data_IF_764794758997
#
_entry.id   IF_764794758997
#
_cell.length_a   1.000
_cell.length_b   1.000
_cell.length_c   1.000
_cell.angle_alpha   90.00
_cell.angle_beta   90.00
_cell.angle_gamma   90.00
#
_symmetry.space_group_name_H-M   'P 1'
#
loop_
_entity.id
_entity.type
_entity.pdbx_description
1 polymer ?
#
# COMPACT_ATOMS: atom_id res chain seq x y z
N UNK A 1 -9.10 3.34 28.25
CA UNK A 1 -10.25 3.55 27.94
C UNK A 1 -10.94 3.46 26.02
N UNK A 2 -11.87 2.44 26.28
CA UNK A 2 -12.32 2.10 24.72
C UNK A 2 -12.99 3.32 23.98
N UNK A 3 -12.88 3.79 22.53
CA UNK A 3 -13.54 4.77 21.91
C UNK A 3 -15.49 4.43 22.14
N UNK A 4 -16.13 5.26 22.69
CA UNK A 4 -17.64 5.19 22.89
C UNK A 4 -17.60 6.27 21.89
N UNK A 5 -18.62 5.78 20.99
CA UNK A 5 -19.27 6.63 19.75
C UNK A 5 -19.16 5.93 18.49
N UNK A 6 -19.76 6.93 17.54
CA UNK A 6 -19.81 6.54 15.94
C UNK A 6 -18.64 7.18 15.14
N UNK A 7 -18.36 6.30 14.34
CA UNK A 7 -16.86 6.68 13.63
C UNK A 7 -16.75 6.68 12.14
N UNK A 8 -16.80 7.85 11.59
CA UNK A 8 -16.38 7.89 10.04
C UNK A 8 -15.48 7.81 9.39
N UNK A 9 -15.04 6.56 8.71
CA UNK A 9 -13.67 6.50 8.05
C UNK A 9 -13.61 7.35 6.77
N UNK A 10 -12.61 8.00 6.13
CA UNK A 10 -13.18 8.79 5.06
C UNK A 10 -11.90 8.22 3.90
N UNK A 11 -12.48 7.57 2.66
CA UNK A 11 -11.62 7.83 1.63
C UNK A 11 -11.72 8.41 0.20
N UNK A 12 -11.03 8.70 -0.44
CA UNK A 12 -11.55 8.85 -1.99
C UNK A 12 -11.76 7.76 -3.12
N UNK A 13 -11.83 7.38 -2.70
CA UNK A 13 -12.34 6.00 -4.31
C UNK A 13 -12.81 4.38 -3.16
N UNK A 14 -13.40 3.47 -4.29
CA UNK A 14 -13.90 2.25 -3.74
C UNK A 14 -12.76 1.39 -4.31
N UNK A 15 -11.59 2.09 -5.42
CA UNK A 15 -10.75 0.89 -6.01
C UNK A 15 -9.25 0.43 -5.23
N UNK A 16 -8.73 -0.72 -5.44
CA UNK A 16 -7.70 -1.28 -4.74
C UNK A 16 -6.40 -0.80 -4.60
N UNK A 17 -6.28 0.57 -4.01
CA UNK A 17 -5.23 1.56 -3.67
C UNK A 17 -5.21 1.38 -2.35
N UNK A 18 -3.48 1.54 -1.90
CA UNK A 18 -3.49 1.69 -0.73
C UNK A 18 -3.83 1.90 0.21
N UNK A 19 -4.61 3.28 0.27
CA UNK A 19 -5.27 4.32 1.26
C UNK A 19 -6.50 3.29 0.99
N UNK A 20 -7.36 2.83 0.40
CA UNK A 20 -8.85 2.30 -0.18
C UNK A 20 -8.42 0.73 1.03
N UNK A 21 -7.24 -0.18 0.57
CA UNK A 21 -7.20 -1.03 1.62
C UNK A 21 -6.66 -0.81 2.83
N UNK A 22 -5.80 0.26 3.52
CA UNK A 22 -5.99 0.72 4.77
C UNK A 22 -7.57 1.06 5.43
N UNK A 23 -8.25 1.94 4.87
CA UNK A 23 -9.46 1.77 5.41
C UNK A 23 -10.15 0.86 5.62
N UNK A 24 -10.26 0.01 4.63
CA UNK A 24 -11.50 -0.78 4.86
C UNK A 24 -10.85 -2.15 5.89
N UNK A 25 -9.63 -2.41 5.74
CA UNK A 25 -9.06 -3.44 6.50
C UNK A 25 -9.11 -2.51 7.91
N UNK A 26 -8.62 -1.68 8.41
CA UNK A 26 -9.42 -0.81 9.97
C UNK A 26 -10.73 -0.59 9.70
N UNK A 27 -11.40 -0.51 9.93
CA UNK A 27 -12.78 -0.71 9.63
C UNK A 27 -13.13 -1.38 10.16
N UNK A 28 -13.00 -3.07 9.19
CA UNK A 28 -13.16 -4.29 9.42
C UNK A 28 -13.09 -5.01 10.95
N UNK A 29 -11.61 -4.04 11.06
CA UNK A 29 -10.95 -4.63 12.41
C UNK A 29 -11.14 -3.48 13.73
N UNK A 30 -11.63 -2.45 13.45
CA UNK A 30 -12.35 -1.82 14.38
C UNK A 30 -13.73 -2.30 14.73
N UNK A 31 -14.26 -2.68 13.95
CA UNK A 31 -15.72 -3.41 13.69
C UNK A 31 -15.73 -4.45 14.40
N UNK A 32 -14.85 -5.28 14.03
CA UNK A 32 -14.64 -6.57 15.06
C UNK A 32 -14.46 -6.53 16.26
N UNK A 33 -13.75 -4.92 16.63
CA UNK A 33 -13.88 -4.91 18.64
C UNK A 33 -14.64 -4.40 18.43
N UNK A 34 -15.85 -4.12 18.06
CA UNK A 34 -16.99 -3.71 18.90
C UNK A 34 -17.48 -1.81 18.71
N UNK A 35 -16.63 -1.05 17.62
CA UNK A 35 -16.93 0.34 17.48
C UNK A 35 -17.72 0.19 16.51
N UNK A 36 -18.41 1.16 16.75
CA UNK A 36 -19.17 1.83 15.42
C UNK A 36 -18.58 2.54 14.08
N UNK A 37 -18.60 1.71 13.23
CA UNK A 37 -17.61 2.22 12.13
C UNK A 37 -18.91 2.40 10.92
N UNK A 38 -18.18 3.55 10.16
CA UNK A 38 -19.33 3.87 8.70
C UNK A 38 -18.15 4.15 8.07
N UNK A 39 -17.77 3.48 6.62
CA UNK A 39 -17.25 3.87 5.83
C UNK A 39 -17.88 5.38 4.43
N UNK A 40 -17.34 6.52 4.00
CA UNK A 40 -17.60 7.16 3.21
C UNK A 40 -16.26 7.07 1.69
N UNK A 41 -17.05 6.82 0.76
CA UNK A 41 -16.73 7.51 -0.35
C UNK A 41 -16.54 8.04 -1.36
N UNK A 42 -15.94 8.14 -2.62
CA UNK A 42 -16.38 8.88 -3.56
C UNK A 42 -16.60 7.06 -4.62
N UNK A 43 -17.69 7.12 -5.20
CA UNK A 43 -17.86 6.08 -6.25
C UNK A 43 -19.62 6.40 -7.13
N UNK A 44 -19.87 6.13 -8.38
CA UNK A 44 -20.61 5.93 -9.14
C UNK A 44 -21.69 5.17 -8.73
N UNK A 45 -23.37 5.83 -9.03
CA UNK A 45 -24.36 4.93 -8.89
C UNK A 45 -24.29 3.60 -8.66
N UNK A 46 -24.35 3.00 -8.17
CA UNK A 46 -24.71 1.08 -7.57
C UNK A 46 -22.92 0.47 -7.88
N UNK A 47 -22.28 1.55 -7.51
CA UNK A 47 -20.50 1.14 -7.57
C UNK A 47 -20.74 0.48 -5.63
N UNK A 48 -19.66 -0.21 -5.37
CA UNK A 48 -18.96 -0.96 -4.51
C UNK A 48 -17.63 -0.85 -3.87
N UNK A 49 -17.53 -1.04 -3.12
CA UNK A 49 -15.82 -1.32 -3.16
C UNK A 49 -15.01 -2.35 -3.58
N UNK A 50 -13.83 -2.64 -4.25
CA UNK A 50 -13.29 -3.84 -4.85
C UNK A 50 -13.58 -4.75 -4.49
N UNK A 51 -13.57 -5.09 -3.00
CA UNK A 51 -14.08 -6.55 -2.41
C UNK A 51 -15.04 -6.10 -1.14
N UNK A 52 -16.12 -7.49 -1.07
CA UNK A 52 -17.32 -7.02 0.09
C UNK A 52 -16.50 -6.65 1.51
N UNK A 53 -17.40 -5.79 2.04
CA UNK A 53 -17.12 -5.73 3.51
C UNK A 53 -18.65 -5.87 4.25
N UNK A 54 -17.99 -6.26 5.78
CA UNK A 54 -19.56 -6.08 6.90
C UNK A 54 -19.39 -4.80 7.55
N UNK A 55 -18.91 -3.72 6.71
CA UNK A 55 -18.90 -2.41 7.32
C UNK A 55 -19.78 -1.63 6.84
N UNK A 56 -20.51 -1.12 7.10
CA UNK A 56 -21.59 -0.13 6.65
C UNK A 56 -20.85 0.99 5.58
N UNK A 57 -21.56 1.38 4.77
CA UNK A 57 -21.34 2.72 3.98
C UNK A 57 -21.61 3.24 3.03
N UNK A 58 -21.38 4.79 3.03
CA UNK A 58 -22.10 5.53 1.66
C UNK A 58 -21.26 6.25 0.71
N UNK A 59 -21.50 6.14 -0.53
CA UNK A 59 -21.27 6.42 -1.55
C UNK A 59 -21.74 7.78 -1.85
N UNK A 60 -20.57 9.46 -2.02
CA UNK A 60 -20.62 10.24 -2.89
C UNK A 60 -20.26 10.59 -4.00
N UNK A 61 -20.83 10.99 -4.74
CA UNK A 61 -20.46 11.23 -6.53
C UNK A 61 -19.60 11.25 -6.40
N UNK A 62 -18.84 10.37 -7.56
CA UNK A 62 -17.40 10.46 -8.23
C UNK A 62 -17.89 11.46 -9.09
N UNK A 63 -16.28 12.19 -9.27
CA UNK A 63 -16.36 13.11 -10.37
C UNK A 63 -16.13 12.43 -12.27
N UNK A 64 -17.06 12.78 -12.65
CA UNK A 64 -16.59 12.39 -14.21
C UNK A 64 -15.68 13.39 -15.12
N UNK A 65 -15.29 13.16 -15.95
CA UNK A 65 -14.98 14.48 -17.30
C UNK A 65 -13.80 15.23 -16.74
N UNK A 66 -13.53 15.49 -15.33
CA UNK A 66 -12.34 16.00 -15.45
C UNK A 66 -11.16 16.51 -16.49
N UNK A 67 -11.02 17.26 -16.92
CA UNK A 67 -9.59 17.45 -18.06
C UNK A 67 -8.58 17.46 -17.41
N UNK A 68 -8.69 18.45 -15.84
CA UNK A 68 -7.14 17.92 -15.19
C UNK A 68 -7.02 17.44 -14.05
N UNK A 69 -6.01 16.83 -13.36
CA UNK A 69 -5.76 16.52 -11.96
C UNK A 69 -6.13 17.37 -10.92
N UNK A 70 -6.17 19.10 -11.08
CA UNK A 70 -6.84 19.63 -9.85
C UNK A 70 -7.67 19.95 -10.00
N UNK A 71 -8.91 20.08 -11.30
CA UNK A 71 -9.65 20.11 -11.30
C UNK A 71 -10.47 18.84 -10.53
N UNK A 72 -10.39 17.71 -11.30
CA UNK A 72 -10.73 16.13 -10.59
C UNK A 72 -10.74 16.55 -8.95
N UNK A 73 -9.15 16.47 -8.73
CA UNK A 73 -9.14 16.72 -6.99
C UNK A 73 -10.66 17.73 -5.95
N UNK A 74 -10.07 19.34 -6.68
CA UNK A 74 -11.02 20.40 -5.55
C UNK A 74 -12.50 19.94 -5.99
N UNK A 75 -13.20 19.37 -7.14
CA UNK A 75 -14.27 18.87 -7.56
C UNK A 75 -14.89 17.84 -6.40
N UNK A 76 -13.54 16.70 -6.29
CA UNK A 76 -14.16 15.84 -5.44
C UNK A 76 -13.74 15.86 -3.94
N UNK A 77 -13.07 17.19 -4.04
CA UNK A 77 -13.53 17.41 -2.32
C UNK A 77 -14.90 18.42 -1.75
N UNK A 78 -15.09 18.91 -3.13
CA UNK A 78 -16.22 19.68 -2.57
C UNK A 78 -17.56 18.52 -3.14
N UNK A 79 -17.28 17.58 -3.66
CA UNK A 79 -18.64 16.56 -3.85
C UNK A 79 -18.78 16.04 -2.32
N UNK A 80 -17.77 15.36 -1.76
CA UNK A 80 -17.69 14.67 -0.24
C UNK A 80 -17.97 15.78 0.54
N UNK A 81 -17.49 16.68 0.66
CA UNK A 81 -18.18 17.73 1.94
C UNK A 81 -19.49 18.16 1.53
N UNK A 82 -20.35 18.19 0.19
CA UNK A 82 -21.71 18.43 -0.19
C UNK A 82 -22.14 16.77 0.75
N UNK A 83 -21.88 15.56 0.41
CA UNK A 83 -22.47 14.42 1.32
C UNK A 83 -22.39 14.71 2.76
N UNK A 84 -21.05 14.78 3.47
CA UNK A 84 -21.30 14.97 4.65
C UNK A 84 -21.60 16.00 5.36
N UNK A 85 -22.36 17.23 5.01
CA UNK A 85 -23.34 18.39 5.27
C UNK A 85 -24.73 17.27 5.77
N UNK A 86 -24.55 16.26 5.20
CA UNK A 86 -25.97 15.80 5.86
C UNK A 86 -25.81 14.83 6.74
N UNK A 87 -24.43 13.65 6.95
CA UNK A 87 -24.58 13.24 7.85
C UNK A 87 -23.44 13.54 9.19
N UNK A 88 -22.61 13.85 8.89
CA UNK A 88 -21.39 14.29 9.13
C UNK A 88 -21.59 14.72 11.16
N UNK A 89 -22.65 14.98 11.17
CA UNK A 89 -23.33 15.38 12.88
C UNK A 89 -23.72 13.88 13.53
N UNK A 90 -24.25 12.73 12.68
CA UNK A 90 -24.28 11.67 13.22
C UNK A 90 -22.57 11.09 14.07
N UNK A 91 -21.54 11.50 13.80
CA UNK A 91 -20.63 11.35 14.07
C UNK A 91 -19.94 11.86 15.02
N UNK A 92 -19.02 11.25 16.06
CA UNK A 92 -18.44 11.85 17.13
C UNK A 92 -16.84 11.57 16.61
N UNK A 93 -16.62 11.75 15.14
CA UNK A 93 -15.38 11.55 14.64
C UNK A 93 -14.94 11.44 13.69
N UNK A 94 -14.29 11.96 12.35
CA UNK A 94 -14.16 11.46 11.64
C UNK A 94 -12.53 11.34 11.16
N UNK A 95 -12.35 9.93 10.60
CA UNK A 95 -11.21 9.86 10.11
C UNK A 95 -10.95 9.96 8.52
N UNK A 96 -10.56 10.45 8.33
CA UNK A 96 -9.58 10.93 6.80
C UNK A 96 -8.47 10.37 6.11
N UNK A 97 -8.43 9.33 4.99
CA UNK A 97 -7.37 8.83 4.69
C UNK A 97 -6.22 9.40 3.79
N UNK A 98 -6.73 10.05 2.80
CA UNK A 98 -6.40 10.91 1.99
C UNK A 98 -6.18 12.76 2.09
N UNK A 99 -5.83 13.45 1.00
CA UNK A 99 -6.06 14.84 0.69
C UNK A 99 -7.12 14.93 0.48
N UNK A 100 -8.28 14.31 -0.48
CA UNK A 100 -9.75 14.79 -0.42
C UNK A 100 -10.36 14.66 0.75
N UNK A 101 -10.42 13.96 1.19
CA UNK A 101 -10.94 12.90 2.00
C UNK A 101 -10.78 14.25 3.67
N UNK A 102 -9.46 14.35 3.95
CA UNK A 102 -9.13 15.52 4.83
C UNK A 102 -9.38 17.15 4.72
N UNK A 103 -9.40 17.62 3.29
CA UNK A 103 -9.86 18.27 2.89
C UNK A 103 -11.31 18.90 3.07
N UNK A 104 -11.94 18.01 2.65
CA UNK A 104 -13.89 17.56 3.12
C UNK A 104 -14.12 18.18 4.42
N UNK A 105 -13.69 16.71 4.99
CA UNK A 105 -13.68 16.87 6.85
C UNK A 105 -13.94 17.91 7.39
N UNK A 106 -12.23 18.49 7.20
CA UNK A 106 -12.17 19.88 7.85
C UNK A 106 -13.01 20.89 7.43
N UNK A 107 -13.59 21.28 6.29
CA UNK A 107 -14.59 22.11 5.88
C UNK A 107 -15.57 21.80 6.13
N UNK A 108 -16.09 20.98 7.09
CA UNK A 108 -17.87 20.44 7.34
C UNK A 108 -17.21 20.87 9.07
N UNK A 109 -16.33 20.39 9.73
CA UNK A 109 -15.52 20.89 10.86
C UNK A 109 -15.86 21.97 11.18
N UNK A 110 -14.89 23.02 10.33
CA UNK A 110 -14.75 24.39 10.42
C UNK A 110 -16.51 25.09 10.10
N UNK A 111 -17.12 24.45 9.68
CA UNK A 111 -18.41 24.96 8.94
C UNK A 111 -19.56 24.67 10.71
N UNK A 112 -18.97 24.15 11.33
CA UNK A 112 -19.89 23.58 12.62
C UNK A 112 -21.01 22.68 12.35
N UNK A 113 -20.97 21.85 11.06
CA UNK A 113 -21.28 20.34 10.73
C UNK A 113 -20.97 19.29 11.12
N UNK A 114 -19.78 19.18 11.82
CA UNK A 114 -19.59 18.06 12.04
C UNK A 114 -18.15 17.85 13.24
N UNK A 115 -17.88 16.52 13.77
CA UNK A 115 -17.03 16.49 14.86
C UNK A 115 -15.25 16.75 14.07
N UNK A 116 -14.37 16.33 14.92
CA UNK A 116 -13.46 16.25 15.53
C UNK A 116 -12.74 15.75 13.92
N UNK A 117 -11.39 16.17 13.62
CA UNK A 117 -10.75 15.21 12.14
C UNK A 117 -9.70 14.88 12.62
N UNK A 118 -9.49 13.74 12.38
CA UNK A 118 -7.88 13.05 12.88
C UNK A 118 -8.11 12.89 10.92
N UNK A 119 -6.30 12.77 11.22
CA UNK A 119 -5.81 12.47 9.89
C UNK A 119 -4.74 11.45 9.80
N UNK A 120 -5.02 10.07 8.97
CA UNK A 120 -3.48 9.57 8.59
C UNK A 120 -2.68 10.05 7.42
N UNK A 121 -1.74 10.49 8.01
CA UNK A 121 -1.10 10.13 6.61
C UNK A 121 0.21 9.70 6.41
N UNK A 122 -0.19 8.63 5.08
CA UNK A 122 0.27 7.56 4.41
C UNK A 122 1.66 8.18 3.62
N UNK A 123 1.41 8.76 3.14
CA UNK A 123 2.86 9.36 2.39
C UNK A 123 2.62 11.29 2.00
N UNK A 124 3.67 11.96 1.40
CA UNK A 124 3.20 13.02 1.09
C UNK A 124 3.46 12.78 -0.98
N UNK A 125 2.65 13.36 -1.41
CA UNK A 125 2.79 13.30 -2.73
C UNK A 125 3.41 14.05 -3.57
N UNK A 126 4.13 13.80 -4.53
CA UNK A 126 5.26 15.15 -5.30
C UNK A 126 4.10 15.76 -6.26
N UNK A 127 3.29 16.07 -5.56
CA UNK A 127 2.59 17.46 -6.95
C UNK A 127 3.31 18.15 -7.51
N UNK A 128 3.09 18.55 -8.80
CA UNK A 128 3.59 19.65 -9.48
C UNK A 128 3.35 21.07 -9.30
N UNK A 129 1.59 21.13 -9.78
CA UNK A 129 1.24 22.63 -9.51
C UNK A 129 0.79 22.76 -7.85
N UNK A 130 1.12 24.28 -8.00
CA UNK A 130 1.22 24.59 -6.18
C UNK A 130 -0.45 24.63 -5.92
N UNK A 131 -1.47 24.54 -6.85
CA UNK A 131 -2.87 24.82 -6.37
C UNK A 131 -2.94 23.36 -5.13
N UNK A 132 -2.42 21.76 -5.97
CA UNK A 132 -2.42 21.10 -5.47
C UNK A 132 -1.30 20.57 -4.20
N UNK A 133 -0.18 21.42 -4.15
CA UNK A 133 1.05 21.26 -3.04
C UNK A 133 0.07 22.05 -1.90
N UNK A 134 -0.45 22.93 -2.17
CA UNK A 134 -1.00 23.85 -1.17
C UNK A 134 -2.21 23.34 -0.50
N UNK A 135 -3.16 22.51 -1.36
CA UNK A 135 -4.52 21.52 -1.12
C UNK A 135 -3.68 20.53 -0.01
N UNK A 136 -2.75 19.47 -0.44
CA UNK A 136 -2.08 18.66 0.89
C UNK A 136 -1.72 18.97 1.50
N UNK A 137 -0.87 20.63 1.68
CA UNK A 137 -0.49 21.05 2.79
C UNK A 137 -1.39 21.54 3.82
N UNK A 138 -2.68 21.80 3.66
CA UNK A 138 -3.64 22.27 3.62
C UNK A 138 -4.39 21.02 4.80
N UNK A 139 -4.46 19.78 3.61
CA UNK A 139 -4.93 18.45 4.34
C UNK A 139 -4.03 17.95 5.29
N UNK A 140 -2.88 18.19 5.73
CA UNK A 140 -2.19 18.10 6.76
C UNK A 140 -2.03 19.23 7.83
N UNK A 141 -1.95 20.27 7.68
CA UNK A 141 -2.24 21.34 8.87
C UNK A 141 -3.54 21.21 9.16
N UNK A 142 -4.78 21.19 8.69
CA UNK A 142 -6.26 21.25 9.11
C UNK A 142 -6.64 20.23 9.55
N UNK A 143 -6.66 19.24 9.63
CA UNK A 143 -6.86 18.38 10.66
C UNK A 143 -6.80 18.52 12.24
N UNK A 144 -7.62 17.99 13.41
CA UNK A 144 -7.45 18.39 14.48
C UNK A 144 -6.31 17.23 15.29
N UNK A 145 -6.03 16.19 14.53
CA UNK A 145 -4.79 15.22 15.11
C UNK A 145 -4.49 14.38 13.65
N UNK A 146 -3.53 14.59 14.37
CA UNK A 146 -2.37 14.02 12.65
C UNK A 146 -1.98 12.16 12.93
N UNK A 147 -2.34 11.38 12.52
CA UNK A 147 -1.42 9.86 12.34
C UNK A 147 -0.59 9.84 11.36
N UNK A 148 0.60 9.18 11.60
CA UNK A 148 1.35 8.63 10.21
C UNK A 148 1.36 7.23 10.71
N UNK A 149 2.22 6.56 9.52
CA UNK A 149 1.99 4.67 9.66
C UNK A 149 3.52 4.69 9.85
N UNK A 150 4.54 5.34 10.29
CA UNK A 150 6.19 4.95 10.31
C UNK A 150 6.63 6.59 10.94
N UNK A 151 8.03 6.35 11.32
CA UNK A 151 8.82 7.18 12.09
C UNK A 151 9.36 8.04 10.96
N UNK A 152 9.44 7.22 10.27
CA UNK A 152 10.48 8.29 8.38
C UNK A 152 8.98 9.36 7.98
N UNK A 153 7.70 8.91 8.20
CA UNK A 153 7.15 10.17 8.09
C UNK A 153 6.58 10.90 9.27
N UNK A 154 6.94 10.62 10.21
CA UNK A 154 6.23 11.68 11.61
C UNK A 154 8.17 12.99 11.72
N UNK A 155 9.21 12.14 11.12
CA UNK A 155 10.41 12.99 11.26
C UNK A 155 9.90 13.71 9.92
N UNK A 156 9.65 13.41 8.75
CA UNK A 156 9.01 14.16 7.76
C UNK A 156 8.36 15.45 8.03
N UNK A 157 6.92 14.94 8.55
CA UNK A 157 5.81 15.97 9.02
C UNK A 157 6.66 16.91 10.13
N UNK A 158 7.05 16.63 10.87
CA UNK A 158 7.70 17.34 11.64
C UNK A 158 8.68 18.63 11.37
N UNK A 159 9.84 18.16 10.87
CA UNK A 159 10.38 18.80 9.90
C UNK A 159 10.07 19.84 8.97
N UNK A 160 8.93 19.69 7.68
CA UNK A 160 8.60 20.07 6.64
C UNK A 160 7.13 20.62 7.00
N UNK A 161 6.57 20.29 7.82
CA UNK A 161 5.38 20.66 8.01
C UNK A 161 4.83 21.30 9.41
N UNK A 162 5.85 21.17 10.27
CA UNK A 162 5.85 21.36 11.75
C UNK A 162 4.62 20.87 12.75
N UNK A 163 4.56 19.71 12.35
CA UNK A 163 3.27 18.93 13.17
C UNK A 163 3.55 18.05 14.01
N UNK A 164 3.52 17.79 15.00
CA UNK A 164 3.58 16.49 15.67
C UNK A 164 2.38 15.52 15.28
N UNK A 165 2.92 14.35 15.35
CA UNK A 165 1.97 13.07 15.04
C UNK A 165 2.12 12.09 15.74
N UNK A 166 1.40 10.93 15.65
CA UNK A 166 1.38 10.14 16.26
C UNK A 166 1.59 8.81 15.65
N UNK A 167 2.40 7.85 15.51
CA UNK A 167 2.75 6.82 14.70
C UNK A 167 1.45 5.68 14.92
N UNK A 168 0.82 4.94 14.13
CA UNK A 168 -0.30 3.65 14.10
C UNK A 168 0.36 3.16 12.62
N UNK A 169 1.03 2.13 13.29
CA UNK A 169 1.68 0.93 11.94
C UNK A 169 0.32 0.73 11.00
N UNK A 170 0.66 0.06 10.10
CA UNK A 170 -0.38 -0.66 9.09
C UNK A 170 -0.46 -2.50 9.89
N UNK A 171 -1.61 -3.05 9.49
CA UNK A 171 -1.45 -4.41 9.81
C UNK A 171 -1.33 -5.47 8.81
N UNK A 172 -1.72 -6.05 8.93
CA UNK A 172 -1.66 -7.89 7.61
C UNK A 172 -2.53 -8.48 8.19
N UNK A 173 -3.22 -9.13 7.51
CA UNK A 173 -3.90 -10.26 7.59
C UNK A 173 -3.22 -11.82 7.49
N UNK A 174 -2.78 -12.52 8.34
CA UNK A 174 -2.24 -13.71 7.90
C UNK A 174 -3.27 -14.94 7.44
N UNK A 175 -4.10 -14.81 7.89
CA UNK A 175 -5.16 -15.40 7.17
C UNK A 175 -5.84 -15.39 5.81
N UNK A 176 -5.53 -14.10 5.18
CA UNK A 176 -5.28 -14.25 4.14
C UNK A 176 -4.48 -14.30 2.84
N UNK A 177 -3.22 -15.56 3.79
CA UNK A 177 -2.02 -16.30 3.06
C UNK A 177 -2.29 -17.65 3.18
N UNK A 178 -3.45 -18.26 3.25
CA UNK A 178 -3.70 -19.86 3.71
C UNK A 178 -2.78 -20.31 2.49
N UNK A 179 -1.74 -21.84 3.49
CA UNK A 179 -1.15 -22.72 2.65
C UNK A 179 -1.74 -23.40 1.50
N UNK A 180 -1.31 -23.47 0.01
CA UNK A 180 -1.18 -23.93 -0.89
C UNK A 180 -1.07 -25.40 -1.53
N UNK A 181 -1.58 -26.20 -1.51
CA UNK A 181 -0.97 -27.50 -1.80
C UNK A 181 0.23 -27.47 -3.10
N UNK A 182 1.33 -28.39 -3.50
CA UNK A 182 1.83 -28.28 -4.27
C UNK A 182 1.35 -28.46 -5.56
N UNK A 183 0.35 -29.40 -5.92
CA UNK A 183 -0.53 -29.44 -7.13
C UNK A 183 -0.79 -27.87 -7.49
N UNK A 184 -1.38 -27.05 -6.81
CA UNK A 184 -1.75 -25.59 -6.73
C UNK A 184 -0.58 -24.90 -7.23
N UNK A 185 0.59 -25.06 -6.40
CA UNK A 185 1.36 -24.24 -6.83
C UNK A 185 2.04 -24.65 -7.96
N UNK A 186 2.44 -25.85 -8.27
CA UNK A 186 2.20 -26.03 -9.61
C UNK A 186 1.75 -25.41 -10.99
N UNK A 187 0.55 -25.22 -10.95
CA UNK A 187 -0.70 -25.17 -11.45
C UNK A 187 -0.45 -23.36 -11.80
N UNK A 188 0.11 -23.18 -10.99
CA UNK A 188 0.11 -21.14 -10.58
C UNK A 188 1.48 -21.01 -12.00
N UNK A 189 2.57 -21.81 -11.29
CA UNK A 189 3.93 -21.26 -12.10
C UNK A 189 3.70 -21.82 -13.53
N UNK A 190 2.88 -23.10 -13.45
CA UNK A 190 2.81 -23.31 -15.22
C UNK A 190 2.20 -22.49 -16.27
N UNK A 191 1.38 -21.58 -15.49
CA UNK A 191 0.40 -20.80 -16.25
C UNK A 191 1.13 -19.55 -16.47
N UNK A 192 2.40 -19.14 -16.55
CA UNK A 192 3.37 -17.99 -16.71
C UNK A 192 4.75 -18.85 -17.39
N UNK A 193 4.50 -19.97 -17.23
CA UNK A 193 6.09 -21.02 -17.65
C UNK A 193 7.00 -21.14 -16.82
N UNK A 194 6.69 -21.20 -15.65
CA UNK A 194 7.86 -20.79 -14.74
C UNK A 194 8.30 -22.18 -14.04
N UNK A 195 8.33 -23.29 -14.56
CA UNK A 195 7.97 -24.89 -14.70
C UNK A 195 9.49 -24.52 -13.39
N UNK A 196 10.96 -24.87 -13.72
CA UNK A 196 11.87 -25.37 -13.08
C UNK A 196 13.01 -23.89 -13.24
N UNK A 197 11.97 -22.64 -12.78
CA UNK A 197 12.88 -21.15 -12.88
C UNK A 197 12.21 -20.39 -11.50
N UNK A 198 13.41 -19.80 -10.69
CA UNK A 198 13.10 -19.16 -9.37
C UNK A 198 11.93 -18.15 -9.52
N UNK A 199 10.73 -17.96 -9.53
CA UNK A 199 9.61 -16.82 -9.57
C UNK A 199 10.16 -16.09 -8.29
N UNK A 200 10.73 -14.53 -8.92
CA UNK A 200 10.71 -13.09 -8.42
C UNK A 200 9.20 -12.84 -8.66
N UNK A 201 8.48 -12.37 -7.43
CA UNK A 201 7.19 -11.16 -7.41
C UNK A 201 7.62 -9.98 -7.40
N UNK A 202 6.86 -9.25 -7.98
CA UNK A 202 6.59 -7.94 -7.93
C UNK A 202 5.14 -7.22 -7.88
N UNK A 203 5.30 -7.02 -6.75
CA UNK A 203 3.61 -5.81 -6.64
C UNK A 203 3.01 -4.79 -6.82
N UNK A 204 2.60 -4.35 -7.65
CA UNK A 204 2.63 -3.00 -8.37
C UNK A 204 2.67 -2.44 -9.54
N UNK A 205 2.46 -1.54 -9.89
CA UNK A 205 2.26 -1.38 -11.87
C UNK A 205 4.67 -1.18 -12.14
N UNK A 206 4.36 -0.84 -13.10
CA UNK A 206 5.73 -0.49 -13.60
C UNK A 206 5.74 1.05 -13.34
N UNK A 207 6.65 1.36 -12.29
CA UNK A 207 6.34 2.77 -11.71
C UNK A 207 8.03 3.12 -11.70
N UNK A 208 8.42 4.63 -10.81
CA UNK A 208 9.63 4.99 -10.89
C UNK A 208 10.01 4.49 -9.57
N UNK A 209 8.96 4.83 -8.77
CA UNK A 209 8.78 4.95 -7.18
C UNK A 209 9.04 3.37 -6.91
N UNK A 210 8.52 2.28 -7.73
CA UNK A 210 9.28 0.70 -7.39
C UNK A 210 10.33 0.71 -7.98
N UNK A 211 11.25 1.31 -8.37
CA UNK A 211 12.37 0.46 -8.72
C UNK A 211 12.22 -0.57 -9.94
N UNK A 212 11.35 0.05 -10.83
CA UNK A 212 11.09 -1.20 -11.88
C UNK A 212 12.24 -1.08 -12.85
N UNK A 213 12.56 0.02 -13.05
CA UNK A 213 13.96 0.01 -14.16
C UNK A 213 14.97 -1.19 -13.14
N UNK A 214 15.29 -0.70 -12.25
CA UNK A 214 16.74 -1.69 -11.51
C UNK A 214 16.40 -2.92 -11.34
N UNK A 215 15.15 -3.32 -11.20
CA UNK A 215 14.42 -4.71 -10.92
C UNK A 215 15.24 -5.04 -12.19
N UNK A 216 14.21 -4.89 -13.71
CA UNK A 216 14.54 -5.49 -14.68
C UNK A 216 15.93 -5.64 -15.28
N UNK A 217 17.04 -4.61 -14.63
CA UNK A 217 18.64 -4.42 -14.90
C UNK A 217 19.05 -5.58 -14.04
N UNK A 218 18.55 -6.19 -13.25
CA UNK A 218 18.80 -6.98 -12.17
C UNK A 218 18.44 -8.42 -12.29
N UNK A 219 17.12 -8.70 -12.93
CA UNK A 219 16.91 -9.76 -13.83
C UNK A 219 17.60 -9.91 -15.13
N UNK A 220 18.48 -8.86 -15.46
CA UNK A 220 19.17 -9.56 -16.79
C UNK A 220 20.50 -9.90 -16.16
N UNK A 221 21.19 -9.26 -15.02
CA UNK A 221 22.26 -9.14 -14.24
C UNK A 221 22.07 -11.15 -13.95
N UNK A 222 21.11 -11.29 -13.24
CA UNK A 222 21.10 -12.84 -12.54
C UNK A 222 20.83 -13.96 -14.24
N UNK A 223 20.20 -13.38 -15.10
CA UNK A 223 20.69 -14.33 -16.40
C UNK A 223 21.51 -14.75 -16.65
N UNK A 224 22.02 -13.43 -17.33
CA UNK A 224 23.47 -13.15 -17.53
C UNK A 224 24.67 -13.92 -16.88
N UNK A 225 24.27 -14.35 -15.39
CA UNK A 225 24.90 -15.33 -14.38
C UNK A 225 24.41 -16.80 -14.49
N UNK A 226 23.63 -16.73 -15.86
CA UNK A 226 23.29 -18.26 -15.81
C UNK A 226 22.29 -18.95 -14.99
N UNK A 227 21.85 -18.08 -14.18
CA UNK A 227 20.12 -18.18 -13.40
C UNK A 227 18.95 -18.31 -13.73
N UNK A 228 18.23 -19.13 -14.01
CA UNK A 228 17.38 -19.50 -14.14
C UNK A 228 15.81 -18.65 -14.00
N UNK A 229 15.52 -17.34 -13.47
CA UNK A 229 14.66 -16.25 -13.40
C UNK A 229 13.76 -16.31 -13.84
N UNK A 230 12.26 -15.94 -13.57
CA UNK A 230 11.42 -15.15 -14.24
C UNK A 230 10.15 -14.04 -13.21
N UNK A 231 10.65 -12.82 -14.12
CA UNK A 231 9.82 -11.94 -12.89
C UNK A 231 8.35 -11.96 -13.24
N UNK A 232 7.73 -12.27 -12.22
CA UNK A 232 5.72 -11.85 -12.29
C UNK A 232 6.40 -10.59 -11.85
N UNK A 233 4.92 -9.96 -12.71
CA UNK A 233 4.24 -9.05 -12.27
C UNK A 233 3.15 -8.28 -11.96
N UNK A 234 2.40 -8.30 -10.89
CA UNK A 234 1.08 -7.91 -10.30
C UNK A 234 0.61 -7.08 -9.94
N UNK A 235 -0.44 -6.29 -10.72
CA UNK A 235 -0.88 -4.73 -10.79
C UNK A 235 -1.18 -3.90 -11.54
N UNK A 236 -2.10 -3.21 -11.51
CA UNK A 236 -2.56 -2.18 -12.34
C UNK A 236 -1.30 -0.89 -12.52
N UNK A 237 -2.15 -0.06 -13.64
CA UNK A 237 -2.02 1.61 -14.19
C UNK A 237 -2.37 2.10 -12.38
N UNK A 238 -1.23 2.93 -11.73
CA UNK A 238 -1.35 3.81 -11.11
C UNK A 238 -1.70 5.13 -11.03
N UNK A 239 -2.54 5.60 -9.97
CA UNK A 239 -3.42 6.79 -10.12
C UNK A 239 -2.22 8.08 -11.10
N UNK A 240 -1.55 8.22 -10.74
CA UNK A 240 -0.46 9.32 -11.73
C UNK A 240 0.09 8.16 -12.73
N UNK A 241 -0.62 9.13 -14.09
CA UNK A 241 0.43 8.83 -15.23
C UNK A 241 1.72 8.44 -15.33
N UNK A 242 1.82 7.36 -15.68
CA UNK A 242 3.28 7.05 -15.61
C UNK A 242 3.23 5.87 -16.88
N UNK A 243 2.75 6.51 -18.02
CA UNK A 243 2.74 5.24 -19.31
C UNK A 243 4.06 5.53 -20.17
N UNK A 244 4.67 7.07 -19.89
CA UNK A 244 6.14 7.39 -20.64
C UNK A 244 7.18 6.75 -20.15
N UNK A 245 7.58 6.47 -18.62
CA UNK A 245 8.34 5.47 -17.43
C UNK A 245 8.05 4.25 -18.17
N UNK A 246 6.52 3.94 -18.26
CA UNK A 246 6.53 2.03 -18.35
C UNK A 246 7.17 1.84 -19.87
N UNK A 247 6.86 2.95 -20.62
CA UNK A 247 7.36 2.43 -22.27
C UNK A 247 9.12 2.62 -22.33
N UNK A 248 9.25 3.25 -21.77
CA UNK A 248 10.57 3.10 -21.44
C UNK A 248 11.37 2.27 -20.76
N UNK A 249 10.83 1.62 -19.62
CA UNK A 249 11.59 0.99 -18.85
C UNK A 249 11.63 -0.52 -19.83
N UNK A 250 10.19 -0.76 -19.82
CA UNK A 250 9.85 -2.02 -21.21
C UNK A 250 11.06 -1.88 -22.36
N UNK A 251 11.07 -0.98 -23.15
CA UNK A 251 11.78 -0.40 -23.56
C UNK A 251 13.45 -0.89 -23.91
N UNK A 252 13.97 -0.91 -22.69
CA UNK A 252 15.06 -1.81 -22.26
C UNK A 252 15.50 -2.85 -22.58
N UNK A 253 14.23 -4.04 -22.00
CA UNK A 253 14.07 -5.41 -22.39
C UNK A 253 14.91 -6.20 -23.05
N UNK A 254 15.28 -5.55 -24.55
CA UNK A 254 15.86 -6.09 -25.14
C UNK A 254 17.24 -5.93 -25.38
N UNK A 255 17.90 -4.99 -24.77
CA UNK A 255 19.48 -4.37 -24.48
C UNK A 255 19.83 -5.26 -23.28
N UNK A 256 18.92 -5.91 -22.28
CA UNK A 256 19.07 -6.44 -20.82
C UNK A 256 18.88 -7.93 -21.47
N UNK A 257 18.92 -8.82 -22.84
CA UNK A 257 18.42 -10.14 -22.94
C UNK A 257 17.34 -10.66 -22.50
N UNK A 258 16.36 -9.80 -22.38
CA UNK A 258 14.96 -9.80 -21.60
C UNK A 258 13.81 -10.10 -23.01
N UNK A 259 12.64 -11.03 -22.19
CA UNK A 259 11.79 -11.16 -23.45
C UNK A 259 10.68 -11.12 -22.80
N UNK A 260 9.52 -9.73 -22.27
CA UNK A 260 8.56 -9.46 -22.25
C UNK A 260 7.19 -10.73 -22.81
N UNK A 261 6.62 -11.30 -21.71
CA UNK A 261 5.45 -12.83 -21.76
C UNK A 261 6.77 -13.92 -21.23
N UNK A 262 7.96 -14.28 -21.55
CA UNK A 262 8.60 -14.90 -20.99
C UNK A 262 9.64 -15.21 -20.04
N UNK A 263 10.29 -13.64 -19.47
CA UNK A 263 11.00 -13.53 -18.50
C UNK A 263 10.52 -12.67 -17.64
N UNK A 264 10.24 -11.75 -18.16
CA UNK A 264 9.27 -10.91 -17.44
C UNK A 264 7.49 -11.16 -17.85
N UNK A 265 6.93 -11.28 -16.85
CA UNK A 265 5.16 -11.10 -17.19
C UNK A 265 4.36 -10.69 -16.39
N UNK A 266 3.31 -10.15 -17.13
CA UNK A 266 2.76 -8.49 -16.46
C UNK A 266 1.13 -9.28 -16.81
N UNK A 267 1.30 -9.53 -15.20
CA UNK A 267 -0.42 -10.04 -15.08
C UNK A 267 -1.72 -9.11 -14.66
N UNK A 268 -1.30 -7.81 -14.85
CA UNK A 268 -2.34 -6.57 -14.22
C UNK A 268 -3.18 -6.74 -12.79
N UNK A 269 -4.02 -6.21 -12.88
CA UNK A 269 -4.45 -6.45 -11.67
C UNK A 269 -5.34 -7.79 -11.47
N UNK A 270 -5.13 -7.97 -10.60
CA UNK A 270 -5.56 -9.89 -9.95
C UNK A 270 -6.71 -9.35 -9.16
N UNK A 271 -7.79 -10.35 -8.36
CA UNK A 271 -8.18 -10.14 -7.34
C UNK A 271 -7.40 -10.77 -6.04
N UNK A 272 -7.91 -10.48 -4.63
CA UNK A 272 -7.23 -11.01 -3.56
C UNK A 272 -6.94 -12.29 -3.47
N UNK A 273 -7.79 -12.72 -4.03
CA UNK A 273 -7.41 -14.51 -3.90
C UNK A 273 -6.25 -15.15 -4.64
N UNK A 274 -6.07 -14.15 -5.99
CA UNK A 274 -5.23 -14.83 -6.81
C UNK A 274 -3.99 -14.26 -6.39
N UNK A 275 -4.16 -12.75 -5.79
CA UNK A 275 -2.70 -12.12 -5.70
C UNK A 275 -2.26 -13.39 -3.90
N UNK A 276 -3.05 -13.62 -3.16
CA UNK A 276 -2.55 -14.34 -2.05
C UNK A 276 -2.07 -15.77 -2.25
N UNK A 277 -2.49 -15.94 -3.87
CA UNK A 277 -2.03 -17.71 -4.14
C UNK A 277 -0.51 -17.24 -4.98
N UNK A 278 -0.22 -16.03 -5.45
CA UNK A 278 1.24 -15.82 -5.98
C UNK A 278 2.13 -15.61 -4.97
N UNK A 279 1.53 -14.86 -3.52
CA UNK A 279 2.13 -14.75 -2.92
C UNK A 279 2.85 -16.39 -2.08
N UNK A 280 2.10 -17.26 -2.32
CA UNK A 280 2.55 -18.34 -1.58
C UNK A 280 3.19 -19.05 -3.02
N UNK A 281 2.82 -19.20 -4.40
CA UNK A 281 3.56 -20.13 -5.45
C UNK A 281 4.74 -19.15 -5.97
N UNK A 282 4.98 -18.10 -5.57
CA UNK A 282 6.35 -17.11 -5.61
C UNK A 282 7.94 -18.21 -4.99
N UNK A 283 8.67 -17.70 -5.06
CA UNK A 283 10.16 -17.94 -4.50
C UNK A 283 10.60 -16.88 -3.58
N UNK A 284 10.49 -15.20 -3.93
CA UNK A 284 11.14 -14.38 -3.73
C UNK A 284 10.10 -13.45 -3.90
N UNK A 285 9.89 -12.11 -3.18
CA UNK A 285 9.20 -10.88 -3.20
C UNK A 285 10.89 -10.78 -3.42
N UNK A 286 10.76 -9.52 -5.03
CA UNK A 286 11.31 -8.27 -5.57
C UNK A 286 11.03 -6.99 -5.05
N UNK A 287 11.24 -6.02 -3.85
CA UNK A 287 10.33 -5.35 -3.73
C UNK A 287 11.44 -3.96 -4.23
N UNK A 288 12.23 -3.60 -4.93
CA UNK A 288 13.46 -2.50 -4.86
C UNK A 288 12.76 -1.07 -4.79
N UNK A 289 11.27 -1.13 -4.11
CA UNK A 289 10.63 0.37 -4.22
C UNK A 289 11.90 1.73 -3.35
N UNK A 290 11.74 2.88 -4.32
CA UNK A 290 12.92 4.00 -4.14
C UNK A 290 12.09 5.09 -3.06
N UNK A 291 10.56 4.35 -2.69
CA UNK A 291 9.39 5.95 -1.93
C UNK A 291 8.29 4.80 -2.03
N UNK A 292 7.97 4.23 -0.44
CA UNK A 292 6.98 3.73 0.12
C UNK A 292 6.37 4.78 1.07
N UNK A 293 4.82 4.43 1.77
CA UNK A 293 4.03 4.96 2.75
C UNK A 293 4.44 3.91 3.93
N UNK A 294 4.20 3.17 3.57
CA UNK A 294 4.44 1.29 4.86
C UNK A 294 5.71 0.11 4.66
N UNK A 295 4.78 0.05 3.13
CA UNK A 295 5.49 -1.04 2.69
C UNK A 295 4.05 -2.50 3.29
N UNK A 296 3.57 -2.21 2.77
CA UNK A 296 2.20 -3.52 3.22
C UNK A 296 2.69 -4.84 2.18
N UNK A 297 3.18 -4.89 1.23
CA UNK A 297 3.73 -5.43 0.11
C UNK A 297 4.57 -6.19 0.59
N UNK A 298 5.14 -5.99 1.17
CA UNK A 298 6.52 -6.62 1.92
C UNK A 298 6.16 -7.03 3.41
N UNK A 299 5.37 -6.71 4.54
CA UNK A 299 4.63 -7.52 5.10
C UNK A 299 4.02 -8.21 4.92
N UNK A 300 2.90 -8.42 4.02
CA UNK A 300 2.43 -9.26 3.14
C UNK A 300 3.06 -10.31 2.93
N UNK A 301 4.20 -10.15 1.91
CA UNK A 301 5.12 -11.77 1.90
C UNK A 301 5.81 -12.17 3.60
N UNK A 302 6.29 -11.32 4.73
CA UNK A 302 6.45 -12.18 5.62
C UNK A 302 5.26 -13.03 6.08
N UNK A 303 4.10 -12.47 6.08
CA UNK A 303 2.77 -13.76 6.42
C UNK A 303 2.34 -14.42 5.73
N UNK A 304 2.74 -14.70 3.98
CA UNK A 304 2.96 -15.75 3.16
C UNK A 304 3.58 -16.58 3.32
N UNK A 305 5.16 -16.25 4.44
CA UNK A 305 6.35 -17.01 4.57
C UNK A 305 7.37 -17.10 2.83
N UNK A 306 7.48 -15.99 2.46
CA UNK A 306 7.98 -15.73 0.89
C UNK A 306 9.18 -14.57 1.44
N UNK A 307 10.17 -15.15 1.35
CA UNK A 307 11.53 -14.16 1.33
C UNK A 307 11.66 -12.89 0.51
N UNK A 308 11.81 -11.97 1.37
CA UNK A 308 11.62 -10.48 0.81
C UNK A 308 13.47 -9.94 0.27
N UNK A 309 13.70 -9.40 -0.84
CA UNK A 309 14.43 -8.36 -0.86
C UNK A 309 13.68 -6.94 -1.68
N UNK A 310 14.14 -6.21 -0.18
CA UNK A 310 13.39 -4.95 -0.55
C UNK A 310 14.60 -3.91 -0.36
N UNK A 311 14.49 -2.54 -1.04
CA UNK A 311 15.58 -1.52 -0.81
C UNK A 311 15.81 -1.38 0.41
N UNK A 312 17.24 -0.86 0.57
CA UNK A 312 17.31 -0.58 2.18
C UNK A 312 16.80 1.21 2.50
N UNK A 313 15.26 1.24 2.59
CA UNK A 313 14.89 2.59 2.61
C UNK A 313 14.14 2.54 4.35
N UNK A 314 14.03 3.94 4.45
CA UNK A 314 13.96 4.31 6.03
C UNK A 314 12.79 3.42 6.86
N UNK A 315 11.21 3.45 5.79
CA UNK A 315 10.31 3.10 5.88
C UNK A 315 10.08 1.53 6.59
N UNK A 316 11.09 0.58 5.42
CA UNK A 316 11.02 -0.38 5.52
C UNK A 316 11.99 -1.36 7.43
N UNK A 317 12.79 -0.35 7.99
CA UNK A 317 12.99 -0.03 9.26
C UNK A 317 12.45 -0.58 10.10
N UNK A 318 10.76 -0.35 10.21
CA UNK A 318 10.17 -0.45 11.13
C UNK A 318 10.04 -1.78 11.09
N UNK A 319 9.76 -2.74 10.31
CA UNK A 319 9.23 -4.09 10.44
C UNK A 319 10.47 -5.05 9.46
N UNK A 320 11.63 -4.54 8.75
CA UNK A 320 12.36 -5.41 8.03
C UNK A 320 13.97 -4.80 8.57
N UNK A 321 14.61 -6.46 9.34
CA UNK A 321 16.22 -6.23 9.52
C UNK A 321 16.86 -6.81 8.37
N UNK A 322 18.32 -6.13 8.08
CA UNK A 322 18.86 -6.72 6.81
C UNK A 322 19.68 -7.92 7.86
N UNK A 323 20.05 -9.16 6.14
CA UNK A 323 20.34 -10.71 6.98
C UNK A 323 19.23 -11.25 8.25
N UNK A 324 18.08 -10.54 8.92
CA UNK A 324 17.67 -11.73 9.89
C UNK A 324 16.58 -11.55 9.18
N UNK A 325 15.75 -10.58 8.72
CA UNK A 325 14.15 -11.20 8.10
C UNK A 325 13.78 -11.10 6.55
N UNK A 326 15.07 -10.33 6.22
CA UNK A 326 14.84 -9.96 4.47
C UNK A 326 16.59 -9.37 3.97
N UNK A 327 16.28 -9.52 2.61
CA UNK A 327 17.44 -8.47 2.35
C UNK A 327 17.08 -6.93 2.11
N UNK A 328 18.49 -6.25 2.67
CA UNK A 328 18.24 -4.43 2.25
C UNK A 328 19.58 -4.26 1.27
N UNK A 329 19.36 -4.73 -0.19
CA UNK A 329 20.07 -3.81 -0.79
C UNK A 329 19.83 -2.09 -0.72
N UNK A 330 21.03 -1.52 -1.35
CA UNK A 330 20.94 0.08 -1.56
C UNK A 330 20.17 0.27 -2.64
N UNK A 331 19.39 1.33 -2.34
CA UNK A 331 18.53 1.93 -2.98
C UNK A 331 19.09 1.97 -4.73
N UNK A 332 18.44 1.65 -5.74
CA UNK A 332 18.37 2.25 -6.96
C UNK A 332 19.83 1.63 -7.76
N UNK A 333 20.40 0.59 -6.90
CA UNK A 333 21.62 -0.61 -7.18
C UNK A 333 21.32 -2.16 -7.73
N UNK A 334 20.91 -1.85 -9.10
CA UNK A 334 20.76 -3.68 -9.84
C UNK A 334 21.63 -4.20 -9.38
N UNK A 335 22.77 -4.08 -9.15
CA UNK A 335 23.75 -4.77 -9.16
C UNK A 335 23.60 -5.64 -7.16
N UNK A 336 23.58 -5.01 -6.58
CA UNK A 336 22.98 -4.66 -5.09
C UNK A 336 21.82 -5.77 -4.84
N UNK A 337 20.74 -5.40 -5.45
CA UNK A 337 19.57 -6.46 -5.90
C UNK A 337 19.77 -7.36 -6.24
N UNK A 338 20.50 -8.18 -7.77
CA UNK A 338 20.47 -9.15 -8.18
C UNK A 338 21.41 -9.92 -6.89
N UNK A 339 22.70 -9.03 -6.86
CA UNK A 339 23.63 -9.70 -5.63
C UNK A 339 22.40 -10.30 -4.34
N UNK A 340 21.80 -9.70 -3.81
CA UNK A 340 20.62 -10.29 -2.51
C UNK A 340 19.42 -11.41 -2.61
N UNK A 341 19.43 -11.32 -4.20
CA UNK A 341 18.29 -12.57 -4.82
C UNK A 341 18.96 -13.27 -5.00
N UNK A 342 20.16 -14.04 -5.59
CA UNK A 342 21.32 -14.70 -5.83
C UNK A 342 21.53 -15.80 -4.66
N UNK A 343 22.18 -14.56 -3.70
CA UNK A 343 22.39 -15.00 -2.36
C UNK A 343 21.06 -15.97 -1.53
N UNK A 344 19.71 -15.26 -1.77
CA UNK A 344 18.67 -16.33 -1.30
C UNK A 344 18.39 -17.60 -2.54
N UNK A 345 18.87 -17.46 -3.73
CA UNK A 345 18.84 -19.03 -4.59
C UNK A 345 19.84 -19.86 -3.91
N UNK A 346 20.75 -19.21 -3.67
CA UNK A 346 22.18 -20.21 -3.77
C UNK A 346 22.32 -21.16 -2.26
N UNK A 347 21.82 -20.25 -1.15
CA UNK A 347 21.42 -20.26 0.15
C UNK A 347 20.43 -20.86 0.25
N UNK A 348 19.67 -21.83 1.06
CA UNK A 348 18.46 -22.34 0.97
C UNK A 348 18.38 -22.16 2.75
N UNK A 349 19.42 -22.25 3.71
CA UNK A 349 19.79 -22.23 4.80
C UNK A 349 19.21 -20.86 5.35
N UNK A 350 20.34 -19.87 4.77
CA UNK A 350 19.32 -18.24 4.72
C UNK A 350 18.01 -18.35 4.52
N UNK A 351 17.93 -18.62 3.38
CA UNK A 351 16.43 -18.42 2.65
C UNK A 351 15.09 -19.02 3.68
N UNK A 352 15.45 -20.10 4.54
CA UNK A 352 14.62 -20.43 5.71
C UNK A 352 14.70 -19.67 7.10
N UNK A 353 16.31 -19.06 7.11
CA UNK A 353 15.96 -18.53 8.77
C UNK A 353 15.53 -16.71 8.26
N UNK A 354 15.61 -16.40 7.18
CA UNK A 354 14.38 -14.83 6.73
C UNK A 354 13.30 -15.57 7.15
N UNK A 355 12.46 -16.89 6.45
CA UNK A 355 11.29 -17.24 6.72
C UNK A 355 10.82 -17.08 8.39
N UNK A 356 11.73 -17.64 9.04
CA UNK A 356 11.61 -18.01 10.10
C UNK A 356 11.33 -16.67 11.07
N UNK A 357 12.48 -15.37 10.68
CA UNK A 357 12.93 -14.42 11.48
C UNK A 357 11.49 -13.50 10.97
N UNK A 358 10.84 -13.71 9.48
CA UNK A 358 9.81 -12.94 9.53
C UNK A 358 8.36 -13.52 10.01
N UNK A 359 8.48 -14.68 10.23
CA UNK A 359 7.00 -14.83 11.13
C UNK A 359 6.94 -14.21 12.35
N UNK A 360 7.66 -14.06 12.87
CA UNK A 360 8.11 -13.56 14.32
C UNK A 360 7.79 -12.13 14.89
N UNK A 361 7.83 -11.19 13.05
CA UNK A 361 7.14 -10.00 13.19
C UNK A 361 6.06 -9.83 13.18
N UNK A 362 5.58 -10.68 12.15
CA UNK A 362 3.92 -10.27 11.48
C UNK A 362 2.99 -10.45 12.91
N UNK A 363 3.08 -11.12 14.25
CA UNK A 363 1.60 -10.53 15.13
C UNK A 363 1.92 -9.37 15.82
N UNK A 364 3.06 -8.63 15.79
CA UNK A 364 3.16 -7.54 15.79
C UNK A 364 2.62 -5.79 14.87
N UNK A 365 2.39 -6.38 14.07
CA UNK A 365 1.73 -5.86 12.45
C UNK A 365 0.35 -6.34 12.24
N UNK A 366 -0.74 -6.54 13.03
CA UNK A 366 -1.85 -6.93 12.10
C UNK A 366 -2.66 -5.69 12.26
N UNK A 367 -3.96 -6.31 11.36
CA UNK A 367 -5.03 -5.25 11.79
C UNK A 367 -5.76 -5.06 13.00
N UNK A 368 -5.42 -5.79 14.09
CA UNK A 368 -6.39 -5.66 15.39
C UNK A 368 -5.35 -5.20 15.86
N UNK A 369 -4.08 -5.33 16.10
CA UNK A 369 -2.90 -4.70 16.76
C UNK A 369 -3.23 -2.71 16.35
N UNK A 370 -3.31 -2.70 14.80
CA UNK A 370 -3.76 -1.30 14.33
C UNK A 370 -4.94 -0.87 15.22
N UNK A 371 -5.98 -1.73 15.00
CA UNK A 371 -6.99 -0.97 15.10
C UNK A 371 -7.05 -0.45 16.65
N UNK A 372 -6.56 -1.39 17.73
CA UNK A 372 -6.43 -1.47 19.16
C UNK A 372 -5.83 -0.10 19.59
N UNK A 373 -4.65 0.34 18.67
CA UNK A 373 -4.06 1.09 18.96
C UNK A 373 -4.75 2.66 18.51
N UNK A 374 -5.22 2.78 17.53
CA UNK A 374 -6.27 3.83 16.57
C UNK A 374 -7.03 3.94 17.65
N UNK A 375 -7.98 2.77 18.28
CA UNK A 375 -9.34 3.20 19.53
C UNK A 375 -8.66 3.55 20.47
N UNK A 376 -7.43 3.08 21.41
CA UNK A 376 -6.56 4.02 22.34
C UNK A 376 -6.88 5.54 22.37
N UNK A 377 -6.37 5.96 20.67
CA UNK A 377 -6.17 7.54 20.60
C UNK A 377 -7.14 7.86 20.21
N UNK A 378 -8.45 7.39 20.18
CA UNK A 378 -9.57 7.58 19.42
C UNK A 378 -10.71 8.31 20.49
N UNK A 379 -10.01 7.73 22.28
CA UNK A 379 -10.36 7.76 23.36
C UNK A 379 -9.91 9.03 23.58
N UNK A 380 -8.80 9.79 23.05
CA UNK A 380 -8.25 11.20 23.73
C UNK A 380 -8.58 11.49 22.92
N UNK A 381 -8.87 11.94 21.72
CA UNK A 381 -9.24 13.06 20.58
C UNK A 381 -10.67 13.75 20.53
N UNK A 382 -11.61 13.51 21.70
CA UNK A 382 -12.86 13.90 22.00
C UNK A 382 -12.63 15.25 22.05
#
# INVERSE_FOLDING_TARGET
MTFQGRLGILTYSTKPRGGVVHSLELAEALQARGVDVHLFALGGPGDSFYRPTSVPFTLFPAIEGATTLDEKVFASVDSMAAGLTQTAADFNLLHAQDCISARAAARIRDAGLGPSVVRTVHHVDDFTTQALIDCQRKAILEPDHVLVVSRAWQETLERDYGVASQIVHNGVRPDRFPPISNDVRSQIRDSVGAKDRTVLLAVGGVEPRKGSRELFEAVGLLKAQGRRVILVILGGHSFQDYEAYRLEALGLLPELNLTLGQDIVQLGTVDDLTLARWFRAADILAYPSVKEGFGLVALEALAADLPVVASSIPVFGEFLTDHVNALLPRVSDPAAIADAIDEIILDPALRASLVAAGRTVVPEFTWDASAARHEMLYADFR
#
